data_IF_823197761712
#
_entry.id   IF_823197761712
#
_cell.length_a   1.000
_cell.length_b   1.000
_cell.length_c   1.000
_cell.angle_alpha   90.00
_cell.angle_beta   90.00
_cell.angle_gamma   90.00
#
_symmetry.space_group_name_H-M   'P 1'
#
loop_
_entity.id
_entity.type
_entity.pdbx_description
1 polymer ?
#
# COMPACT_ATOMS: atom_id res chain seq x y z
N UNK A 1 1.14 17.71 6.23
CA UNK A 1 2.63 17.26 5.73
C UNK A 1 1.59 15.88 4.31
N UNK A 2 1.12 15.22 5.06
CA UNK A 2 0.21 14.19 3.99
C UNK A 2 -0.55 14.35 3.06
N UNK A 3 -1.52 15.72 3.62
CA UNK A 3 -2.17 16.59 2.64
C UNK A 3 -1.59 17.07 1.48
N UNK A 4 0.07 16.89 1.12
CA UNK A 4 0.85 17.27 0.08
C UNK A 4 0.94 16.51 -0.88
N UNK A 5 1.02 14.89 -0.08
CA UNK A 5 0.74 13.32 -0.85
C UNK A 5 -0.34 13.48 -2.20
N UNK A 6 0.05 13.26 -3.48
CA UNK A 6 -1.20 13.00 -4.24
C UNK A 6 -1.52 11.70 -4.04
N UNK A 7 -3.16 11.51 -4.16
CA UNK A 7 -3.88 10.09 -3.85
C UNK A 7 -5.04 10.58 -4.54
N UNK A 8 -6.00 8.78 -4.88
CA UNK A 8 -6.84 9.10 -4.73
C UNK A 8 -7.79 9.32 -3.74
N UNK A 9 -9.11 10.20 -4.03
CA UNK A 9 -9.95 10.98 -2.92
C UNK A 9 -10.83 9.90 -2.39
N UNK A 10 -10.21 9.59 -0.50
CA UNK A 10 -10.71 9.04 0.14
C UNK A 10 -12.51 8.96 0.31
N UNK A 11 -12.79 8.33 0.06
CA UNK A 11 -14.69 7.78 1.31
C UNK A 11 -14.71 8.18 2.37
N UNK A 12 -15.28 8.51 2.98
CA UNK A 12 -15.58 8.37 4.75
C UNK A 12 -15.34 7.01 5.46
N UNK A 13 -14.91 7.02 6.06
CA UNK A 13 -14.48 6.15 6.65
C UNK A 13 -13.65 4.54 6.41
N UNK A 14 -14.23 4.15 4.87
CA UNK A 14 -13.30 3.20 4.27
C UNK A 14 -12.33 3.51 3.80
N UNK A 15 -11.87 5.02 3.26
CA UNK A 15 -10.87 5.19 2.51
C UNK A 15 -10.92 4.72 0.90
N UNK A 16 -10.09 4.65 0.37
CA UNK A 16 -10.15 3.53 -1.09
C UNK A 16 -9.83 2.28 -0.70
N UNK A 17 -10.81 1.73 0.29
CA UNK A 17 -10.39 -0.16 0.10
C UNK A 17 -11.28 -0.43 -0.74
N UNK A 18 -12.31 0.44 -1.25
CA UNK A 18 -13.17 0.11 -2.46
C UNK A 18 -12.34 -0.21 -3.80
N UNK A 19 -11.13 0.24 -4.38
CA UNK A 19 -10.35 0.43 -5.10
C UNK A 19 -9.75 -1.26 -5.54
N UNK A 20 -9.35 -1.90 -4.56
CA UNK A 20 -9.21 -3.40 -4.36
C UNK A 20 -10.45 -4.17 -4.34
N UNK A 21 -11.60 -3.76 -4.16
CA UNK A 21 -12.70 -4.84 -4.30
C UNK A 21 -12.88 -5.55 -5.27
N UNK A 22 -12.98 -7.04 -5.14
CA UNK A 22 -13.22 -7.77 -6.50
C UNK A 22 -11.68 -8.65 -7.02
N UNK A 23 -10.08 -7.84 -6.54
CA UNK A 23 -9.55 -8.48 -6.78
C UNK A 23 -9.33 -10.25 -6.28
N UNK A 24 -9.33 -10.65 -7.08
CA UNK A 24 -8.48 -12.43 -6.69
C UNK A 24 -7.57 -12.77 -6.96
N UNK A 25 -6.36 -12.35 -7.45
CA UNK A 25 -5.17 -12.79 -7.90
C UNK A 25 -3.99 -11.80 -6.97
N UNK A 26 -3.05 -12.49 -6.81
CA UNK A 26 -1.55 -10.80 -6.83
C UNK A 26 -1.23 -10.48 -8.12
N UNK A 27 -1.64 -10.44 -8.75
CA UNK A 27 -1.29 -10.11 -9.98
C UNK A 27 -2.23 -9.08 -10.43
N UNK A 28 -3.29 -9.04 -10.28
CA UNK A 28 -4.70 -8.18 -10.28
C UNK A 28 -4.03 -6.84 -9.08
N UNK A 29 -3.63 -7.27 -8.14
CA UNK A 29 -3.34 -6.65 -7.01
C UNK A 29 -2.05 -5.40 -7.67
N UNK A 30 -1.87 -6.09 -8.11
CA UNK A 30 0.07 -5.78 -8.23
C UNK A 30 -0.27 -4.12 -9.42
N UNK A 31 -1.16 -4.92 -10.53
CA UNK A 31 -1.65 -3.76 -11.76
C UNK A 31 -2.33 -2.72 -11.21
N UNK A 32 -3.36 -3.02 -9.99
CA UNK A 32 -4.01 -2.16 -9.44
C UNK A 32 -2.65 -0.88 -8.46
N UNK A 33 -2.18 -1.29 -7.92
CA UNK A 33 -0.87 -0.51 -7.25
C UNK A 33 -0.67 0.08 -8.27
N UNK A 34 0.25 -0.45 -9.67
CA UNK A 34 0.82 0.21 -10.66
C UNK A 34 0.19 1.28 -11.22
N UNK A 35 -0.94 1.13 -11.21
CA UNK A 35 -1.89 1.54 -12.16
C UNK A 35 -2.60 3.04 -11.01
N UNK A 36 -2.25 2.94 -9.39
CA UNK A 36 -3.02 3.96 -9.02
C UNK A 36 -1.00 4.43 -8.70
N UNK A 37 -0.20 4.30 -9.02
CA UNK A 37 1.54 4.59 -8.97
C UNK A 37 1.46 5.67 -10.45
N UNK A 38 1.13 5.31 -11.35
CA UNK A 38 0.70 5.86 -12.46
C UNK A 38 0.19 7.36 -12.51
N UNK A 39 -1.50 7.03 -12.16
CA UNK A 39 -2.12 8.23 -12.12
C UNK A 39 -2.21 8.85 -11.27
N UNK A 40 -1.93 8.60 -9.97
CA UNK A 40 -1.30 9.64 -8.68
C UNK A 40 -0.21 10.31 -7.79
N UNK A 41 0.81 9.57 -8.65
CA UNK A 41 2.44 9.76 -8.24
C UNK A 41 3.31 10.86 -8.17
N UNK A 42 3.62 11.93 -7.38
CA UNK A 42 4.81 12.68 -7.65
C UNK A 42 5.78 12.44 -8.58
N UNK A 43 6.22 13.41 -9.18
CA UNK A 43 7.82 13.37 -10.26
C UNK A 43 8.67 11.92 -9.62
N UNK A 44 8.44 12.07 -8.52
CA UNK A 44 9.78 10.85 -7.23
C UNK A 44 8.50 9.97 -7.51
N UNK A 45 7.49 9.43 -7.83
CA UNK A 45 7.07 7.82 -8.07
C UNK A 45 6.30 7.67 -5.98
N UNK A 46 5.77 8.82 -5.54
CA UNK A 46 5.40 9.01 -4.06
C UNK A 46 3.91 9.00 -4.35
N UNK A 47 2.99 8.11 -4.15
CA UNK A 47 1.64 8.76 -3.65
C UNK A 47 1.40 7.95 -2.35
N UNK A 48 -0.31 8.37 -2.04
CA UNK A 48 -0.97 8.21 -0.70
C UNK A 48 -2.24 7.28 -1.38
N UNK A 49 -2.55 6.00 -0.54
CA UNK A 49 -3.88 6.04 -0.55
C UNK A 49 -4.54 5.44 1.14
N UNK A 50 -5.59 5.43 1.48
CA UNK A 50 -6.10 5.51 2.35
C UNK A 50 -6.65 3.88 2.77
N UNK A 51 -6.61 3.27 3.61
CA UNK A 51 -7.48 2.03 3.91
C UNK A 51 -8.11 1.88 5.26
N UNK A 52 -9.35 2.20 5.01
CA UNK A 52 -10.20 2.54 6.20
C UNK A 52 -9.08 3.92 7.05
N UNK A 53 -9.49 4.30 8.55
CA UNK A 53 -8.24 5.09 9.42
C UNK A 53 -6.85 5.44 8.84
N UNK A 54 -6.19 4.17 7.83
CA UNK A 54 -4.65 3.79 7.71
C UNK A 54 -4.40 4.77 6.71
N UNK A 55 -3.44 5.11 6.77
CA UNK A 55 -2.69 5.95 5.79
C UNK A 55 -1.69 4.87 5.17
N UNK A 56 -1.44 4.59 3.72
CA UNK A 56 -0.52 3.92 3.13
C UNK A 56 0.11 4.16 2.44
N UNK A 57 1.32 5.07 1.77
CA UNK A 57 2.60 5.41 0.98
C UNK A 57 2.98 4.37 -0.15
N UNK A 58 2.66 4.40 -1.12
CA UNK A 58 3.77 3.83 -1.92
C UNK A 58 4.39 4.71 -2.73
N UNK A 59 5.79 3.57 -2.78
CA UNK A 59 6.75 4.24 -3.67
C UNK A 59 7.01 3.66 -5.01
N UNK A 60 7.40 4.53 -5.57
CA UNK A 60 7.91 3.57 -7.18
C UNK A 60 9.41 4.26 -7.21
N UNK A 61 10.04 5.28 -6.48
CA UNK A 61 11.31 5.10 -6.97
C UNK A 61 12.21 4.58 -5.97
N UNK A 62 13.28 3.99 -6.98
CA UNK A 62 14.05 2.92 -6.10
C UNK A 62 15.20 3.95 -5.54
N UNK A 63 15.63 4.56 -5.47
CA UNK A 63 16.38 4.91 -4.57
C UNK A 63 15.59 5.23 -2.83
N UNK A 64 14.04 5.85 -2.97
CA UNK A 64 13.73 5.63 -1.95
C UNK A 64 13.25 4.51 -0.98
N UNK A 65 12.97 3.24 -2.08
CA UNK A 65 12.72 2.24 -1.58
C UNK A 65 14.15 1.39 -0.85
N UNK A 66 15.26 1.76 -1.50
CA UNK A 66 16.87 1.35 -1.25
C UNK A 66 16.84 1.99 0.14
N UNK A 67 16.08 3.23 0.41
CA UNK A 67 16.63 4.01 1.68
C UNK A 67 15.50 3.39 2.65
N UNK A 68 14.63 3.20 2.73
CA UNK A 68 13.84 2.81 3.30
C UNK A 68 14.32 1.29 3.68
N UNK A 69 14.26 0.65 3.09
CA UNK A 69 14.52 -1.53 2.98
C UNK A 69 15.88 -1.56 3.81
N UNK A 70 16.92 -0.25 3.67
CA UNK A 70 17.92 -0.84 4.05
C UNK A 70 17.95 0.16 5.84
N UNK A 71 17.30 0.81 6.17
CA UNK A 71 16.68 0.92 7.62
C UNK A 71 15.91 0.00 8.87
N UNK A 72 16.44 -0.64 9.52
CA UNK A 72 15.95 -1.45 10.19
C UNK A 72 14.81 -1.20 11.33
N UNK A 73 14.59 -0.09 11.81
CA UNK A 73 13.99 0.31 11.86
C UNK A 73 12.13 0.74 11.12
N UNK A 74 12.12 0.73 9.97
CA UNK A 74 10.97 0.58 8.92
C UNK A 74 10.89 -0.19 8.27
N UNK A 75 11.57 -1.42 8.61
CA UNK A 75 11.31 -3.04 8.37
C UNK A 75 10.38 -3.43 9.15
N UNK A 76 10.01 -3.13 10.34
CA UNK A 76 9.17 -3.87 11.78
C UNK A 76 7.15 -4.22 10.31
N UNK A 77 7.39 -5.02 10.58
CA UNK A 77 5.98 -5.63 10.19
C UNK A 77 4.60 -4.92 10.59
N UNK A 78 3.91 -3.97 9.68
CA UNK A 78 2.60 -3.51 10.16
C UNK A 78 1.47 -4.50 9.88
N UNK A 79 0.40 -3.77 11.26
CA UNK A 79 -0.29 -4.89 11.36
C UNK A 79 -1.37 -4.89 9.73
N UNK A 80 -1.15 -4.50 9.06
CA UNK A 80 -2.05 -4.57 7.68
C UNK A 80 -1.69 -6.41 7.37
N UNK A 81 -0.66 -6.61 7.33
CA UNK A 81 -0.45 -8.16 6.93
C UNK A 81 -1.53 -9.24 7.80
N UNK A 82 -1.77 -8.50 9.09
CA UNK A 82 -2.40 -9.53 9.81
C UNK A 82 -4.34 -9.27 9.23
N UNK A 83 -4.57 -7.82 8.80
CA UNK A 83 -5.71 -7.39 8.41
C UNK A 83 -5.68 -8.48 7.11
N UNK A 84 -4.75 -8.42 5.81
CA UNK A 84 -5.07 -9.26 4.84
C UNK A 84 -4.98 -10.75 5.12
N UNK A 85 -4.54 -10.85 6.04
CA UNK A 85 -4.31 -12.34 6.56
C UNK A 85 -6.31 -12.79 6.89
N UNK A 86 -7.17 -12.18 7.14
CA UNK A 86 -8.61 -12.11 7.36
C UNK A 86 -8.91 -12.65 5.80
N UNK A 87 -8.51 -12.06 4.64
CA UNK A 87 -9.02 -12.61 3.35
C UNK A 87 -7.79 -13.29 2.52
N UNK A 88 -6.69 -13.89 2.69
CA UNK A 88 -6.17 -14.91 2.16
C UNK A 88 -4.99 -15.60 3.04
N UNK A 89 -4.94 -16.68 2.54
CA UNK A 89 -4.17 -17.86 3.68
C UNK A 89 -2.73 -17.98 3.41
N UNK A 90 -1.73 -17.25 2.76
CA UNK A 90 -1.02 -17.78 2.49
C UNK A 90 0.47 -16.98 3.16
N UNK A 91 1.99 -17.47 2.64
CA UNK A 91 3.25 -17.65 3.05
C UNK A 91 3.55 -16.14 3.73
N UNK A 92 3.14 -15.24 2.94
CA UNK A 92 3.34 -13.75 3.47
C UNK A 92 2.55 -13.12 4.04
N UNK A 93 1.51 -14.35 4.95
CA UNK A 93 0.13 -13.59 5.80
C UNK A 93 0.59 -14.77 7.41
N UNK A 94 1.22 -15.81 7.34
CA UNK A 94 1.33 -16.69 8.22
C UNK A 94 3.13 -16.03 8.78
N UNK A 95 3.11 -15.53 10.13
CA UNK A 95 4.25 -16.00 10.92
C UNK A 95 5.20 -17.26 10.90
N UNK A 96 5.90 -17.11 10.23
CA UNK A 96 6.53 -18.72 10.48
C UNK A 96 6.79 -19.18 12.49
N UNK A 97 5.76 -19.63 12.48
CA UNK A 97 6.29 -20.94 13.59
C UNK A 97 5.95 -22.03 13.03
#
# INVERSE_FOLDING_TARGET
MVANIPGPKPLPIIGNALIFSGIKSTEEAFKVITSLLNDYSTEDGINRVWLGPKLVISLGNAKHIEKILSNPDALQRDDIYQRVGLFSSGMFVRNGK
#
